data_IF_876791975943
#
_entry.id   IF_876791975943
#
_cell.length_a   1.000
_cell.length_b   1.000
_cell.length_c   1.000
_cell.angle_alpha   90.00
_cell.angle_beta   90.00
_cell.angle_gamma   90.00
#
_symmetry.space_group_name_H-M   'P 1'
#
loop_
_entity.id
_entity.type
_entity.pdbx_description
1 polymer ?
#
# COMPACT_ATOMS: atom_id res chain seq x y z
N UNK A 1 -19.37 1.27 0.79
CA UNK A 1 -18.57 0.75 -0.01
C UNK A 1 -18.25 -0.66 0.34
N UNK A 2 -17.53 -2.03 0.04
CA UNK A 2 -17.39 -3.20 -0.32
C UNK A 2 -16.04 -3.52 -0.49
N UNK A 3 -15.38 -4.92 -0.09
CA UNK A 3 -14.00 -4.95 -0.32
C UNK A 3 -14.73 -6.40 -1.11
N UNK A 4 -13.60 -6.54 -2.36
CA UNK A 4 -13.77 -7.90 -2.71
C UNK A 4 -12.62 -9.18 -1.51
N UNK A 5 -12.25 -8.61 -0.95
CA UNK A 5 -11.49 -8.79 -0.03
C UNK A 5 -12.26 -9.17 1.42
N UNK A 6 -12.50 -10.15 1.67
CA UNK A 6 -13.23 -10.60 2.85
C UNK A 6 -12.46 -10.20 4.35
N UNK A 7 -13.00 -9.89 5.01
CA UNK A 7 -12.46 -9.47 6.63
C UNK A 7 -13.70 -9.77 7.84
N UNK A 8 -12.81 -9.32 8.98
CA UNK A 8 -14.15 -10.03 9.83
C UNK A 8 -14.79 -8.72 9.75
N UNK A 9 -15.94 -8.39 10.23
CA UNK A 9 -16.45 -7.18 10.32
C UNK A 9 -16.16 -5.85 11.63
N UNK A 10 -15.58 -6.59 12.85
CA UNK A 10 -14.64 -6.05 13.61
C UNK A 10 -12.98 -6.33 13.54
N UNK A 11 -12.62 -6.04 12.31
CA UNK A 11 -11.14 -6.01 11.99
C UNK A 11 -11.09 -4.61 11.55
N UNK A 12 -9.97 -3.58 12.76
CA UNK A 12 -9.72 -2.59 12.91
C UNK A 12 -9.16 -2.00 10.83
N UNK A 13 -8.90 -2.77 10.03
CA UNK A 13 -8.52 -2.94 8.83
C UNK A 13 -9.78 -3.13 7.48
N UNK A 14 -10.83 -2.35 7.51
CA UNK A 14 -11.83 -2.50 6.83
C UNK A 14 -11.57 -1.75 5.70
N UNK A 15 -12.94 -1.95 4.20
CA UNK A 15 -12.72 -1.11 3.17
C UNK A 15 -12.54 0.31 3.57
N UNK A 16 -12.62 0.93 4.68
CA UNK A 16 -12.83 2.25 5.16
C UNK A 16 -11.52 2.55 5.81
N UNK A 17 -10.61 1.85 6.37
CA UNK A 17 -9.32 2.01 7.19
C UNK A 17 -8.17 1.49 6.56
N UNK A 18 -7.80 2.39 4.99
CA UNK A 18 -6.54 1.25 3.90
C UNK A 18 -4.75 2.26 4.52
N UNK A 19 -4.83 1.96 5.80
CA UNK A 19 -3.10 2.46 6.72
C UNK A 19 -1.85 2.04 5.70
N UNK A 20 -1.39 3.27 5.68
CA UNK A 20 0.15 3.08 4.94
C UNK A 20 1.25 2.71 6.01
N UNK A 21 2.27 1.85 5.55
CA UNK A 21 2.88 1.35 6.39
C UNK A 21 4.53 0.99 5.75
N UNK A 22 5.11 0.50 6.38
CA UNK A 22 6.93 -0.57 5.81
C UNK A 22 6.61 -2.21 5.61
N UNK A 23 6.64 -2.65 5.68
CA UNK A 23 6.75 -4.44 5.76
C UNK A 23 8.28 -4.66 5.11
N UNK A 24 8.63 -6.10 5.80
CA UNK A 24 9.39 -6.82 5.26
C UNK A 24 9.07 -8.40 4.29
N UNK A 25 9.21 -8.11 3.39
CA UNK A 25 8.18 -9.51 2.44
C UNK A 25 9.43 -10.63 2.23
N UNK A 26 9.06 -11.78 2.71
CA UNK A 26 9.41 -13.21 2.42
C UNK A 26 10.77 -13.09 3.16
N UNK A 27 11.25 -12.16 4.05
CA UNK A 27 12.22 -11.39 4.31
C UNK A 27 13.36 -11.78 3.68
N UNK A 28 13.03 -10.66 2.58
CA UNK A 28 14.44 -10.90 1.66
C UNK A 28 13.91 -9.05 0.79
N UNK A 29 13.22 -8.66 0.60
CA UNK A 29 12.89 -7.22 0.50
C UNK A 29 11.95 -6.27 1.39
N UNK A 30 12.29 -5.24 1.50
CA UNK A 30 11.39 -4.07 2.10
C UNK A 30 10.98 -3.25 1.33
N UNK A 31 9.52 -2.97 1.64
CA UNK A 31 8.93 -1.64 0.46
C UNK A 31 7.60 -1.12 1.18
N UNK A 32 7.22 0.04 1.37
CA UNK A 32 5.72 0.47 1.30
C UNK A 32 4.55 -0.39 1.34
N UNK A 33 3.58 -0.53 1.94
CA UNK A 33 2.59 -1.34 1.89
C UNK A 33 0.96 -0.83 2.47
N UNK A 34 0.22 -1.18 2.36
CA UNK A 34 -1.05 -1.48 2.65
C UNK A 34 -1.85 -2.23 3.31
N UNK A 35 -3.16 -2.02 4.17
CA UNK A 35 -3.52 -3.50 4.85
C UNK A 35 -4.74 -3.40 4.69
N UNK A 36 -5.57 -4.57 4.27
CA UNK A 36 -6.96 -4.98 4.25
C UNK A 36 -7.35 -6.01 5.09
N UNK A 37 -7.80 -5.97 6.11
CA UNK A 37 -8.03 -7.33 6.86
C UNK A 37 -6.63 -7.79 7.80
N UNK A 38 -6.86 -9.12 6.77
CA UNK A 38 -5.23 -9.53 7.65
C UNK A 38 -4.18 -9.61 6.21
N UNK A 39 -4.44 -9.26 5.22
CA UNK A 39 -3.55 -9.13 4.09
C UNK A 39 -2.66 -7.46 4.03
N UNK A 40 -1.58 -8.17 3.77
CA UNK A 40 -0.97 -6.59 3.52
C UNK A 40 -0.23 -7.13 1.87
N UNK A 41 -0.75 -5.56 1.35
CA UNK A 41 -0.66 -5.89 0.26
C UNK A 41 0.86 -4.35 -0.23
N UNK A 42 1.43 -5.45 -1.21
CA UNK A 42 2.67 -4.45 -1.78
C UNK A 42 2.71 -3.52 -2.45
N UNK A 43 2.97 -2.15 -2.04
CA UNK A 43 2.78 -0.98 -3.31
C UNK A 43 3.21 -0.53 -4.41
N UNK A 44 4.59 -0.72 -4.02
CA UNK A 44 5.35 -1.12 -4.84
C UNK A 44 5.18 -2.30 -5.98
N UNK A 45 5.18 -3.40 -5.61
CA UNK A 45 4.05 -4.46 -6.49
C UNK A 45 3.15 -3.73 -7.73
N UNK A 46 2.32 -3.34 -6.77
CA UNK A 46 1.18 -2.37 -7.76
C UNK A 46 1.18 -1.29 -8.47
N UNK A 47 2.49 -0.43 -8.18
CA UNK A 47 3.34 0.42 -8.74
C UNK A 47 3.38 -0.17 -10.45
N UNK A 48 4.65 -0.91 -10.11
CA UNK A 48 5.37 -1.99 -10.86
C UNK A 48 4.03 -2.48 -12.44
N UNK A 49 2.95 -2.87 -12.06
CA UNK A 49 2.33 -3.93 -12.42
C UNK A 49 0.96 -2.52 -13.29
N UNK A 50 1.67 -1.13 -13.07
CA UNK A 50 0.42 -0.34 -13.95
C UNK A 50 -0.48 -0.43 -13.18
N UNK A 51 -0.94 -0.39 -11.83
CA UNK A 51 -2.14 -0.42 -11.09
C UNK A 51 -2.21 1.62 -10.92
N UNK A 52 -1.08 2.39 -11.17
CA UNK A 52 -1.24 3.56 -10.33
C UNK A 52 -0.81 4.28 -11.46
N UNK A 53 -1.15 4.08 -12.64
CA UNK A 53 -0.65 5.34 -13.83
C UNK A 53 -1.70 6.64 -14.08
N UNK A 54 -2.64 6.75 -13.28
CA UNK A 54 -3.96 7.35 -13.70
C UNK A 54 -3.34 8.21 -12.46
N UNK A 55 -2.97 8.09 -11.77
CA UNK A 55 -2.46 9.22 -10.36
C UNK A 55 -1.37 10.06 -10.87
N UNK A 56 -1.93 11.49 -11.07
CA UNK A 56 -1.12 11.81 -11.40
C UNK A 56 -0.23 12.89 -9.96
N UNK A 57 1.43 13.01 -10.65
CA UNK A 57 2.07 13.41 -9.63
C UNK A 57 3.35 11.75 -9.14
N UNK A 58 2.54 10.77 -9.21
CA UNK A 58 3.12 9.51 -8.75
C UNK A 58 4.40 8.90 -10.33
N UNK A 59 4.80 9.94 -10.34
CA UNK A 59 5.83 9.82 -11.50
C UNK A 59 6.74 8.53 -11.70
N UNK A 60 7.29 8.13 -10.27
CA UNK A 60 8.35 7.37 -9.90
C UNK A 60 7.38 6.00 -8.67
N UNK A 61 8.47 4.97 -8.66
CA UNK A 61 7.66 4.01 -7.42
C UNK A 61 8.36 4.79 -6.00
N UNK A 62 7.98 5.30 -5.39
CA UNK A 62 8.28 6.02 -4.27
C UNK A 62 7.95 4.78 -3.52
N UNK A 63 7.31 3.72 -3.99
CA UNK A 63 7.26 2.61 -2.63
C UNK A 63 8.15 1.57 -2.81
N UNK A 64 9.00 1.73 -3.27
CA UNK A 64 10.82 0.82 -2.99
C UNK A 64 11.43 1.73 -2.20
N UNK A 65 10.47 2.32 -0.79
CA UNK A 65 11.83 3.00 0.30
C UNK A 65 11.06 1.77 1.27
N UNK A 66 13.22 2.54 2.48
CA UNK A 66 12.40 1.55 3.41
C UNK A 66 11.88 2.60 4.77
N UNK A 67 10.99 3.80 4.03
CA UNK A 67 10.28 4.84 4.93
C UNK A 67 8.97 5.26 4.20
N UNK A 68 8.30 5.86 4.81
CA UNK A 68 7.18 6.81 3.95
C UNK A 68 7.54 8.07 3.50
N UNK A 69 8.67 8.32 4.13
CA UNK A 69 8.97 9.91 3.40
C UNK A 69 8.64 10.58 2.65
N UNK A 70 9.26 9.77 1.45
CA UNK A 70 8.82 9.96 0.11
C UNK A 70 7.71 10.17 -0.91
N UNK A 71 6.96 9.07 -0.46
CA UNK A 71 5.73 9.19 -0.74
C UNK A 71 4.70 10.23 0.53
N UNK A 72 4.94 10.56 1.50
CA UNK A 72 4.51 11.74 2.01
C UNK A 72 4.81 13.18 1.53
N UNK A 73 5.92 13.28 1.27
CA UNK A 73 6.93 14.84 0.20
C UNK A 73 5.91 14.81 -0.80
N UNK A 74 5.11 13.72 -1.58
CA UNK A 74 4.65 13.67 -2.79
C UNK A 74 3.09 14.76 -2.82
N UNK A 75 2.85 14.94 -1.39
CA UNK A 75 1.63 15.97 -0.82
C UNK A 75 0.22 15.12 -0.89
N UNK A 76 -0.66 15.83 -1.03
CA UNK A 76 -2.27 15.49 -1.38
C UNK A 76 -2.72 15.99 -2.56
#
# INVERSE_FOLDING_TARGET
MKSFVEYNSNSDFSIHNIPFGVAVFNKEFIACCTRIGDQVVDLALLYDLSYFEEIAGLDENVFEAYTLNEFIELGK
#
